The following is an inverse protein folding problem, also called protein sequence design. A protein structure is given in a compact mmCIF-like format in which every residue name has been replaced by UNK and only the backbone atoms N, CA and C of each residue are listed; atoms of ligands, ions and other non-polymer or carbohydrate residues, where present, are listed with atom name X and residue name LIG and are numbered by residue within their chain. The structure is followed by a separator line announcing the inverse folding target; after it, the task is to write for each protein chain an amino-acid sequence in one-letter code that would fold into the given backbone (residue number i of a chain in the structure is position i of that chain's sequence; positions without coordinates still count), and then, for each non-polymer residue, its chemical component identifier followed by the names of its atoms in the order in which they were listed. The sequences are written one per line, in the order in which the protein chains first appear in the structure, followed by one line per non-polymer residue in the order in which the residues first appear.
data_IF_485811819970
#
_entry.id   IF_485811819970
#
_cell.length_a   1.000
_cell.length_b   1.000
_cell.length_c   1.000
_cell.angle_alpha   90.00
_cell.angle_beta   90.00
_cell.angle_gamma   90.00
#
_symmetry.space_group_name_H-M   'P 1'
#
loop_
_entity.id
_entity.type
_entity.pdbx_description
1 polymer ?
#
# COMPACT_ATOMS: atom_id res chain seq x y z
N UNK A 1 -8.13 1.57 39.76
CA UNK A 1 -7.28 2.63 38.67
C UNK A 1 -7.10 1.18 37.51
N UNK A 2 -8.42 1.20 36.59
CA UNK A 2 -7.92 0.06 34.92
C UNK A 2 -6.60 0.87 34.77
N UNK A 3 -5.56 0.21 34.45
CA UNK A 3 -4.66 0.73 33.85
C UNK A 3 -4.87 0.19 32.16
N UNK A 4 -4.81 1.68 31.27
CA UNK A 4 -5.08 1.66 30.12
C UNK A 4 -4.09 0.87 29.44
N UNK A 5 -4.90 -0.54 28.80
CA UNK A 5 -4.02 -1.85 27.74
C UNK A 5 -3.23 -0.48 26.66
N UNK A 6 -1.76 -0.98 26.66
CA UNK A 6 -0.82 -0.32 25.81
C UNK A 6 -1.60 -0.77 24.50
N UNK A 7 -1.66 0.32 23.47
CA UNK A 7 -1.79 -0.45 22.03
C UNK A 7 -0.42 -1.16 21.56
N UNK A 8 -1.06 -2.43 21.14
CA UNK A 8 0.07 -3.22 20.90
C UNK A 8 0.30 -2.84 19.29
N UNK A 9 1.22 -2.92 18.75
CA UNK A 9 1.88 -2.36 17.24
C UNK A 9 2.51 -3.36 17.03
N UNK A 10 2.99 -4.32 15.86
CA UNK A 10 3.60 -4.57 14.86
C UNK A 10 4.03 -3.62 13.48
N UNK A 11 5.68 -3.39 13.78
CA UNK A 11 6.37 -2.26 12.86
C UNK A 11 6.89 -2.86 11.54
N UNK A 12 6.48 -2.85 10.68
CA UNK A 12 6.87 -3.90 9.49
C UNK A 12 7.64 -2.71 8.19
N UNK A 13 8.77 -2.89 7.95
CA UNK A 13 9.88 -2.39 6.93
C UNK A 13 10.71 -3.17 6.64
N UNK A 14 11.27 -3.19 5.81
CA UNK A 14 12.64 -3.95 5.11
C UNK A 14 14.04 -2.75 5.51
N UNK A 15 13.26 -1.61 5.80
CA UNK A 15 14.68 -0.42 6.50
C UNK A 15 14.79 -0.29 7.73
N UNK A 16 16.10 -1.31 8.54
CA UNK A 16 16.27 -1.07 9.67
C UNK A 16 16.25 0.24 10.49
N UNK A 17 16.60 0.89 9.72
CA UNK A 17 16.52 2.58 10.33
C UNK A 17 15.14 3.32 10.92
N UNK A 18 14.32 2.66 9.81
CA UNK A 18 12.77 3.23 9.59
C UNK A 18 11.95 2.80 10.83
N UNK A 19 12.35 1.39 11.14
CA UNK A 19 11.64 0.48 12.61
C UNK A 19 12.83 1.08 13.36
N UNK A 20 13.50 1.25 13.67
CA UNK A 20 14.31 1.83 14.80
C UNK A 20 13.99 2.98 14.97
N UNK A 21 13.83 3.84 13.93
CA UNK A 21 12.87 5.32 14.34
C UNK A 21 11.26 5.44 14.78
N UNK A 22 10.62 4.04 14.22
CA UNK A 22 9.56 4.59 14.74
C UNK A 22 9.27 3.50 16.14
N UNK A 23 10.09 2.73 16.42
CA UNK A 23 10.28 2.42 17.60
C UNK A 23 10.38 3.16 18.86
N UNK A 24 11.85 4.10 18.66
CA UNK A 24 12.10 5.39 19.20
C UNK A 24 10.71 5.87 19.39
N UNK A 25 9.83 6.82 18.54
CA UNK A 25 8.82 7.47 18.33
C UNK A 25 7.79 6.62 19.52
N UNK A 26 7.95 5.21 19.38
CA UNK A 26 6.94 4.62 20.26
C UNK A 26 6.85 4.13 21.63
N UNK A 27 8.28 4.67 22.04
CA UNK A 27 8.70 3.94 23.68
C UNK A 27 8.41 5.27 24.39
N UNK A 28 8.32 6.57 23.56
CA UNK A 28 8.48 7.29 24.86
C UNK A 28 6.37 7.25 25.22
N UNK A 29 6.74 6.81 26.64
CA UNK A 29 5.62 6.58 27.81
C UNK A 29 5.01 5.25 27.49
N UNK A 30 3.71 5.19 28.02
CA UNK A 30 3.15 3.41 28.34
C UNK A 30 1.73 3.26 27.25
N UNK A 31 1.63 4.02 26.46
CA UNK A 31 0.58 3.92 25.43
C UNK A 31 0.70 3.01 24.50
N UNK A 32 1.72 3.06 23.82
CA UNK A 32 2.27 1.91 22.59
C UNK A 32 3.27 0.95 23.71
N UNK A 33 3.14 -0.38 22.46
CA UNK A 33 3.86 -1.53 22.88
C UNK A 33 4.09 -1.59 21.55
N UNK A 34 5.56 -1.95 21.03
CA UNK A 34 5.79 -2.02 19.60
C UNK A 34 6.15 -3.73 20.22
N UNK A 35 5.32 -4.54 19.79
CA UNK A 35 5.24 -6.29 20.06
C UNK A 35 6.15 -6.88 18.91
N UNK A 36 6.50 -6.44 18.18
CA UNK A 36 7.32 -7.19 17.20
C UNK A 36 8.26 -6.43 16.19
N UNK A 37 8.23 -6.36 15.25
CA UNK A 37 9.12 -6.01 13.58
C UNK A 37 9.40 -7.16 13.06
N UNK A 38 9.00 -6.73 11.75
CA UNK A 38 9.19 -7.68 10.18
C UNK A 38 9.97 -7.02 9.36
N UNK A 39 10.14 -7.61 8.19
CA UNK A 39 10.98 -7.39 6.75
C UNK A 39 10.45 -7.35 5.84
N UNK A 40 9.19 -8.24 5.72
CA UNK A 40 8.09 -8.45 4.54
C UNK A 40 7.13 -8.81 4.89
N UNK A 41 6.26 -8.94 3.80
CA UNK A 41 4.93 -9.03 4.19
C UNK A 41 4.52 -10.41 4.61
N UNK A 42 5.23 -11.07 3.97
CA UNK A 42 5.11 -13.23 4.59
C UNK A 42 5.46 -13.07 6.09
N UNK A 43 6.45 -12.03 6.43
CA UNK A 43 6.95 -11.78 8.22
C UNK A 43 5.75 -11.46 8.80
N UNK A 44 5.56 -10.37 8.20
CA UNK A 44 4.44 -9.51 9.22
C UNK A 44 2.96 -10.16 9.01
N UNK A 45 2.57 -11.25 8.64
CA UNK A 45 1.56 -12.01 8.60
C UNK A 45 2.01 -13.35 9.82
N UNK A 46 2.82 -14.01 9.37
CA UNK A 46 3.64 -14.59 10.51
C UNK A 46 3.36 -13.86 11.96
N UNK A 47 4.43 -13.00 11.85
CA UNK A 47 4.24 -12.72 13.30
C UNK A 47 3.09 -12.01 13.95
N UNK A 48 2.53 -11.14 13.14
CA UNK A 48 0.88 -10.87 13.36
C UNK A 48 -0.30 -12.21 14.01
N UNK A 49 0.00 -13.29 13.51
CA UNK A 49 -1.06 -14.73 13.48
C UNK A 49 -0.50 -14.43 14.96
N UNK A 50 0.81 -14.47 15.31
CA UNK A 50 1.33 -14.98 16.99
C UNK A 50 1.56 -14.35 18.06
N UNK A 51 1.68 -12.81 17.32
CA UNK A 51 1.67 -11.83 18.35
C UNK A 51 0.87 -10.88 18.75
N UNK A 52 -0.74 -11.04 17.71
CA UNK A 52 -2.19 -10.58 17.81
C UNK A 52 -1.78 -9.05 18.21
N UNK A 53 -1.29 -8.25 17.34
CA UNK A 53 -0.76 -6.48 17.61
C UNK A 53 -2.33 -6.29 17.22
N UNK A 54 -2.34 -4.66 17.72
CA UNK A 54 -3.58 -4.18 18.01
C UNK A 54 -3.86 -3.03 16.10
N UNK A 55 -2.48 -2.70 15.95
CA UNK A 55 -2.32 -2.49 14.84
C UNK A 55 -0.93 -2.65 14.13
N UNK A 56 -1.20 -2.99 12.64
CA UNK A 56 0.37 -3.47 12.01
C UNK A 56 1.15 -2.03 11.16
N UNK A 57 2.11 -0.73 11.29
CA UNK A 57 2.34 0.02 10.57
C UNK A 57 3.10 -0.56 9.78
N UNK A 58 2.82 -0.64 8.52
CA UNK A 58 3.23 -1.64 7.46
C UNK A 58 3.66 -0.53 6.17
N UNK A 59 5.41 -0.93 5.80
CA UNK A 59 5.45 0.03 4.47
C UNK A 59 4.63 -0.53 3.14
N UNK A 60 4.77 0.07 2.32
CA UNK A 60 3.93 -0.70 1.05
C UNK A 60 5.09 -0.81 0.09
N UNK A 61 6.41 -0.43 -0.12
CA UNK A 61 7.37 -1.16 -0.88
C UNK A 61 8.18 -2.00 -0.25
N UNK A 62 8.54 -2.74 -0.24
CA UNK A 62 8.73 -3.95 0.30
C UNK A 62 9.39 -5.42 -0.90
N UNK A 63 10.60 -6.19 -0.38
CA UNK A 63 10.84 -7.21 -0.93
C UNK A 63 10.64 -7.79 -0.97
N UNK A 64 10.13 -8.84 -2.28
CA UNK A 64 9.38 -10.12 -2.40
C UNK A 64 7.77 -9.91 -2.35
N UNK A 65 7.17 -8.86 -2.64
CA UNK A 65 6.10 -8.28 -2.53
C UNK A 65 5.44 -6.98 -2.16
N UNK A 66 4.84 -6.39 -3.07
CA UNK A 66 4.04 -4.90 -2.10
C UNK A 66 3.31 -5.70 -0.81
N UNK A 67 3.73 -4.44 0.17
CA UNK A 67 3.46 -4.56 1.38
C UNK A 67 1.25 -4.44 1.10
N UNK A 68 0.81 -4.16 0.37
CA UNK A 68 -0.45 -4.23 -0.08
C UNK A 68 -1.14 -5.50 -0.07
N UNK A 69 -0.57 -6.68 -0.75
CA UNK A 69 -0.90 -8.29 -0.40
C UNK A 69 -0.96 -8.37 0.57
N UNK A 70 -0.01 -7.67 1.65
CA UNK A 70 -0.27 -8.61 3.37
C UNK A 70 -1.24 -8.10 3.84
N UNK A 71 -2.01 -6.97 3.34
CA UNK A 71 -2.86 -6.27 3.80
C UNK A 71 -4.66 -7.69 3.76
N UNK A 72 -4.82 -7.98 3.35
CA UNK A 72 -5.82 -8.61 2.67
C UNK A 72 -5.05 -10.40 3.72
N UNK A 73 -4.32 -10.78 3.48
CA UNK A 73 -3.64 -11.55 4.63
C UNK A 73 -3.86 -11.59 5.78
N UNK A 74 -3.00 -10.56 6.70
CA UNK A 74 -3.37 -9.49 7.52
C UNK A 74 -5.06 -9.89 8.22
N UNK A 75 -5.62 -8.74 7.64
CA UNK A 75 -7.44 -8.87 7.85
C UNK A 75 -8.24 -10.33 7.87
N UNK A 76 -8.02 -10.85 7.03
CA UNK A 76 -8.50 -12.61 7.36
C UNK A 76 -7.73 -13.33 8.31
N UNK A 77 -6.47 -13.12 8.88
CA UNK A 77 -5.84 -13.92 9.90
C UNK A 77 -6.02 -13.37 11.01
N UNK A 78 -6.48 -12.70 11.24
CA UNK A 78 -6.12 -11.51 12.52
C UNK A 78 -7.29 -11.13 12.69
N UNK A 79 -8.22 -11.26 13.57
CA UNK A 79 -9.59 -10.41 13.81
C UNK A 79 -8.85 -9.71 14.78
N UNK A 80 -9.95 -8.09 14.08
CA UNK A 80 -9.90 -6.98 14.84
C UNK A 80 -8.26 -6.33 14.35
N UNK A 81 -7.43 -6.58 14.02
CA UNK A 81 -6.35 -5.77 13.40
C UNK A 81 -6.39 -4.69 12.55
N UNK A 82 -5.98 -3.73 12.78
CA UNK A 82 -5.89 -2.43 11.86
C UNK A 82 -4.55 -2.34 11.60
N UNK A 83 -4.98 -1.33 9.93
CA UNK A 83 -3.75 -1.94 9.41
C UNK A 83 -3.63 -0.35 8.68
N UNK A 84 -1.93 -0.13 8.99
CA UNK A 84 -1.57 1.72 8.66
C UNK A 84 -0.90 1.37 7.55
N UNK A 85 -1.15 1.86 6.79
CA UNK A 85 0.49 1.80 5.77
C UNK A 85 1.14 2.95 5.46
N UNK A 86 2.52 2.14 5.21
CA UNK A 86 3.74 3.90 5.35
C UNK A 86 3.78 4.10 4.01
N UNK A 87 4.53 5.18 3.40
CA UNK A 87 4.90 4.90 2.09
C UNK A 87 5.94 6.52 1.99
N UNK A 88 6.65 6.51 1.06
CA UNK A 88 7.40 7.80 0.52
C UNK A 88 6.89 8.31 -0.68
N UNK A 89 5.99 7.73 -1.45
CA UNK A 89 4.65 8.21 -2.27
C UNK A 89 3.56 9.13 -1.64
N UNK A 90 3.45 10.44 -2.69
CA UNK A 90 1.78 10.92 -2.78
C UNK A 90 1.24 10.46 -3.19
N UNK A 91 1.34 9.96 -4.72
CA UNK A 91 0.24 9.45 -5.30
C UNK A 91 -0.73 8.56 -4.58
N UNK A 92 -2.42 9.11 -4.87
CA UNK A 92 -3.38 9.04 -4.48
C UNK A 92 -3.70 7.75 -5.08
N UNK A 93 -3.53 6.88 -6.05
CA UNK A 93 -3.98 6.13 -6.62
C UNK A 93 -3.01 4.70 -5.71
N UNK A 94 -1.91 4.84 -4.75
CA UNK A 94 -1.28 4.16 -4.06
C UNK A 94 -2.25 4.20 -2.94
N UNK A 95 -2.92 5.34 -2.52
CA UNK A 95 -3.48 5.40 -1.18
C UNK A 95 -5.04 4.54 -1.54
N UNK A 96 -6.09 4.92 -2.86
CA UNK A 96 -6.87 4.48 -3.40
C UNK A 96 -6.90 2.31 -3.73
N UNK A 97 -5.25 2.57 -3.84
CA UNK A 97 -5.07 0.66 -4.11
C UNK A 97 -5.21 0.43 -2.25
N UNK A 98 -4.59 0.82 -1.44
CA UNK A 98 -4.35 0.38 -0.26
C UNK A 98 -5.55 0.39 0.58
N UNK A 99 -6.16 1.12 0.08
CA UNK A 99 -7.92 1.35 0.77
C UNK A 99 -8.52 0.37 0.15
N UNK A 100 -8.83 -0.25 -1.16
CA UNK A 100 -8.92 -1.13 -1.73
C UNK A 100 -8.34 -2.73 -1.92
N UNK A 101 -7.46 -2.45 -0.83
CA UNK A 101 -6.47 -3.98 0.10
C UNK A 101 -6.98 -4.09 1.43
N UNK A 102 -7.76 -2.97 2.01
CA UNK A 102 -8.51 -3.06 3.11
C UNK A 102 -8.03 -2.56 4.28
N UNK A 103 -6.62 -1.18 3.89
CA UNK A 103 -6.25 -0.91 4.60
C UNK A 103 -6.65 0.41 5.60
N UNK A 104 -6.32 0.49 6.49
CA UNK A 104 -7.32 1.57 7.70
C UNK A 104 -6.91 3.04 7.82
N UNK A 105 -5.50 3.10 7.00
CA UNK A 105 -4.83 4.19 6.97
C UNK A 105 -4.33 4.09 6.32
N UNK A 106 -2.98 5.62 6.14
CA UNK A 106 -2.18 6.31 5.40
C UNK A 106 -1.43 7.12 6.17
N UNK A 107 0.05 7.18 5.73
CA UNK A 107 0.65 7.67 6.47
C UNK A 107 2.35 8.27 5.27
N UNK A 108 2.25 9.29 5.56
CA UNK A 108 3.89 9.45 4.78
C UNK A 108 5.25 8.84 5.29
N UNK A 109 6.38 8.73 5.14
CA UNK A 109 7.58 8.44 5.81
C UNK A 109 8.18 9.17 6.09
N UNK A 110 7.75 10.62 6.06
CA UNK A 110 8.02 11.75 6.54
C UNK A 110 6.99 12.97 7.47
N UNK A 111 5.97 11.86 7.90
CA UNK A 111 5.27 12.46 8.62
C UNK A 111 5.87 12.10 10.02
N UNK A 112 5.22 13.32 10.82
CA UNK A 112 5.81 13.87 12.24
C UNK A 112 5.52 12.70 13.17
N UNK A 113 6.19 12.77 14.30
CA UNK A 113 6.01 11.44 15.16
C UNK A 113 5.23 11.81 16.02
N UNK A 114 4.56 13.30 16.21
CA UNK A 114 2.95 13.31 16.48
C UNK A 114 1.59 12.61 15.92
N UNK A 115 2.07 12.97 14.42
CA UNK A 115 1.21 12.28 13.27
C UNK A 115 0.84 10.66 13.41
N UNK A 116 2.17 10.11 13.25
CA UNK A 116 1.74 8.78 13.64
C UNK A 116 1.26 7.99 14.92
N UNK A 117 1.91 9.01 16.33
CA UNK A 117 1.33 8.35 17.14
C UNK A 117 -0.53 8.71 16.96
N UNK A 118 -0.66 9.64 16.32
CA UNK A 118 -1.91 10.10 16.06
C UNK A 118 -3.18 9.33 15.03
N UNK A 119 -2.10 8.68 14.43
CA UNK A 119 -3.03 8.16 12.83
C UNK A 119 -3.33 6.45 14.08
N UNK A 120 -2.18 6.05 14.89
CA UNK A 120 -2.48 4.39 15.36
C UNK A 120 -3.51 5.03 16.49
N UNK A 121 -3.78 5.54 17.37
CA UNK A 121 -4.62 5.97 18.50
C UNK A 121 -6.26 6.39 17.34
N UNK A 122 -5.96 6.39 15.67
CA UNK A 122 -6.85 7.11 15.40
C UNK A 122 -7.78 5.49 15.21
N UNK A 123 -6.76 4.70 14.73
CA UNK A 123 -6.96 3.08 14.46
C UNK A 123 -7.38 2.31 15.26
N UNK A 124 -6.65 2.29 16.48
CA UNK A 124 -6.92 1.70 17.36
C UNK A 124 -8.68 1.85 17.72
N UNK A 125 -8.78 2.70 17.82
CA UNK A 125 -10.27 3.80 17.84
C UNK A 125 -11.08 3.13 17.31
N UNK A 126 -10.81 2.81 16.32
CA UNK A 126 -11.87 2.13 15.20
C UNK A 126 -12.05 3.11 13.81
N UNK A 127 -11.21 4.23 14.05
CA UNK A 127 -11.55 5.22 13.12
C UNK A 127 -10.33 4.95 11.81
N UNK A 128 -10.39 5.73 10.86
CA UNK A 128 -9.50 5.77 9.55
C UNK A 128 -8.63 7.21 9.94
N UNK A 129 -7.74 6.48 9.09
CA UNK A 129 -6.78 8.09 9.12
C UNK A 129 -6.20 8.43 7.40
N UNK A 130 -5.91 9.22 7.24
CA UNK A 130 -5.73 9.96 6.23
C UNK A 130 -5.76 11.78 6.14
N UNK A 131 -4.63 12.35 5.59
CA UNK A 131 -4.61 13.94 5.78
C UNK A 131 -5.73 14.47 5.49
N UNK A 132 -6.10 15.30 5.44
CA UNK A 132 -7.64 16.02 4.69
C UNK A 132 -7.02 16.12 3.06
N UNK A 133 -5.68 16.78 2.85
CA UNK A 133 -5.40 16.93 1.61
C UNK A 133 -5.67 16.00 0.84
N UNK A 134 -5.04 14.34 1.55
CA UNK A 134 -4.84 13.15 1.09
C UNK A 134 -6.43 12.89 0.73
N UNK A 135 -7.31 13.16 1.75
CA UNK A 135 -8.93 13.05 1.58
C UNK A 135 -9.91 13.52 0.30
N UNK A 136 -9.15 14.99 0.19
CA UNK A 136 -9.91 15.51 -0.82
C UNK A 136 -9.56 15.14 -2.32
N UNK A 137 -7.85 14.90 -2.69
CA UNK A 137 -7.79 14.03 -3.37
C UNK A 137 -8.71 12.63 -4.05
N UNK A 138 -8.29 12.05 -2.95
CA UNK A 138 -9.28 10.49 -3.05
C UNK A 138 -10.44 10.69 -3.68
N UNK A 139 -11.21 11.83 -3.01
CA UNK A 139 -12.47 12.21 -3.42
C UNK A 139 -12.80 12.85 -4.76
N UNK A 140 -12.09 13.68 -5.44
CA UNK A 140 -11.73 14.08 -6.81
C UNK A 140 -11.57 12.51 -7.68
N UNK A 141 -10.44 11.89 -7.11
CA UNK A 141 -9.86 10.47 -7.98
C UNK A 141 -11.23 9.95 -7.75
N UNK A 142 -12.14 9.04 -7.19
CA UNK A 142 -13.41 8.46 -7.24
C UNK A 142 -14.16 9.03 -8.41
N UNK A 143 -14.43 10.26 -8.17
CA UNK A 143 -15.42 11.26 -8.86
C UNK A 143 -15.28 10.84 -10.41
N UNK A 144 -13.51 11.20 -10.78
CA UNK A 144 -13.35 11.28 -12.40
C UNK A 144 -12.96 9.93 -12.60
N UNK A 145 -12.94 8.69 -11.71
CA UNK A 145 -13.22 7.37 -12.14
C UNK A 145 -14.54 7.14 -12.43
N UNK A 146 -15.50 7.40 -11.61
CA UNK A 146 -17.19 7.35 -12.28
C UNK A 146 -17.73 8.22 -13.25
N UNK A 147 -17.29 9.14 -13.45
CA UNK A 147 -17.43 9.78 -14.43
C UNK A 147 -16.96 9.25 -15.77
N UNK A 148 -15.69 8.05 -15.64
CA UNK A 148 -14.80 7.76 -16.97
C UNK A 148 -15.69 6.52 -16.90
N UNK A 149 -15.85 5.91 -15.69
CA UNK A 149 -16.60 4.53 -15.80
C UNK A 149 -18.35 4.59 -16.73
N UNK A 150 -18.38 6.00 -16.81
CA UNK A 150 -20.66 5.91 -17.50
C UNK A 150 -20.61 6.41 -18.66
N UNK A 151 -18.89 6.40 -19.32
CA UNK A 151 -18.50 6.95 -20.75
C UNK A 151 -18.04 5.74 -21.23
N UNK A 152 -17.31 4.85 -20.99
CA UNK A 152 -17.29 3.79 -21.40
C UNK A 152 -17.17 2.58 -21.61
N UNK A 153 -17.14 1.31 -22.84
CA UNK A 153 -17.50 0.25 -22.65
C UNK A 153 -16.66 -0.50 -21.41
N UNK A 154 -16.79 -1.37 -21.15
CA UNK A 154 -16.36 -2.38 -20.05
C UNK A 154 -14.91 -2.95 -21.01
N UNK A 155 -13.08 -2.65 -20.96
CA UNK A 155 -12.70 -3.32 -21.49
C UNK A 155 -11.20 -3.88 -20.73
N UNK A 156 -10.85 -5.47 -21.10
CA UNK A 156 -9.99 -5.86 -20.05
C UNK A 156 -9.21 -5.25 -19.07
N UNK A 157 -8.89 -3.95 -19.33
CA UNK A 157 -8.29 -3.03 -19.01
C UNK A 157 -8.96 -2.21 -17.43
N UNK A 158 -9.66 -2.39 -17.16
CA UNK A 158 -10.65 -1.47 -16.51
C UNK A 158 -10.72 -2.05 -14.73
N UNK A 159 -9.94 -3.88 -14.94
CA UNK A 159 -9.42 -4.01 -13.50
C UNK A 159 -8.09 -3.08 -13.01
N UNK A 160 -6.98 -2.21 -13.81
CA UNK A 160 -6.10 -1.59 -13.74
C UNK A 160 -6.45 -0.74 -12.98
N UNK A 161 -5.68 -0.06 -12.08
CA UNK A 161 -5.34 1.11 -11.91
C UNK A 161 -4.49 2.33 -13.10
N UNK A 162 -4.87 3.19 -12.90
CA UNK A 162 -3.94 4.59 -13.47
C UNK A 162 -2.79 3.53 -13.98
N UNK A 163 -2.03 4.16 -12.96
CA UNK A 163 -0.86 3.52 -12.50
C UNK A 163 -0.08 2.31 -12.78
N UNK A 164 -0.78 1.27 -13.40
CA UNK A 164 -0.39 0.19 -13.68
C UNK A 164 -1.28 -0.13 -14.97
N UNK A 165 -1.58 0.96 -15.58
CA UNK A 165 -1.76 0.99 -16.78
C UNK A 165 -0.82 1.47 -18.04
N UNK A 166 -0.54 2.80 -17.16
CA UNK A 166 0.74 3.49 -17.34
C UNK A 166 1.97 2.47 -17.77
N UNK A 167 1.89 1.89 -16.93
CA UNK A 167 3.43 0.59 -16.63
C UNK A 167 3.06 -0.33 -17.50
N UNK A 168 1.52 -1.16 -17.90
CA UNK A 168 1.39 -1.62 -18.97
C UNK A 168 2.03 -1.08 -20.40
N UNK A 169 1.71 0.04 -21.04
CA UNK A 169 2.02 0.73 -21.72
C UNK A 169 3.41 0.63 -22.22
N UNK A 170 4.30 0.59 -20.82
CA UNK A 170 5.41 1.12 -20.79
C UNK A 170 6.46 -0.40 -21.40
N UNK A 171 5.73 -1.48 -20.39
CA UNK A 171 6.05 -2.98 -20.74
C UNK A 171 6.01 -3.44 -22.27
N UNK A 172 4.73 -2.95 -22.70
CA UNK A 172 4.34 -3.13 -24.16
C UNK A 172 5.29 -2.39 -25.47
N UNK A 173 6.04 -0.99 -24.98
CA UNK A 173 6.95 -0.50 -25.45
C UNK A 173 7.94 -1.04 -25.85
N UNK A 174 8.61 -2.12 -24.67
CA UNK A 174 9.34 -3.21 -24.64
C UNK A 174 10.81 -2.47 -23.56
N UNK A 175 10.05 -1.24 -22.51
CA UNK A 175 10.73 -0.74 -21.43
C UNK A 175 11.56 -1.89 -20.50
N UNK A 176 12.37 -1.33 -19.82
CA UNK A 176 13.37 -2.00 -18.91
C UNK A 176 12.72 -1.50 -17.33
N UNK A 177 12.31 -2.57 -15.86
CA UNK A 177 11.87 -1.95 -14.90
C UNK A 177 12.85 -0.18 -14.26
N UNK A 178 13.61 -0.39 -15.48
CA UNK A 178 15.19 0.76 -14.19
C UNK A 178 14.35 1.80 -15.47
N UNK A 179 14.06 1.82 -16.58
CA UNK A 179 13.40 2.77 -17.77
C UNK A 179 12.44 3.14 -17.10
N UNK A 180 11.35 2.55 -17.07
CA UNK A 180 10.09 2.88 -16.98
C UNK A 180 9.80 3.83 -15.30
N UNK A 181 11.21 3.26 -13.98
CA UNK A 181 10.96 4.26 -13.11
C UNK A 181 12.09 5.66 -13.30
N UNK A 182 12.77 5.39 -14.15
CA UNK A 182 12.98 6.79 -14.28
C UNK A 182 12.08 7.51 -15.23
N UNK A 183 11.48 7.45 -15.90
CA UNK A 183 10.23 8.41 -16.46
C UNK A 183 9.17 8.20 -16.07
N UNK A 184 8.88 7.61 -15.09
CA UNK A 184 7.59 7.63 -13.85
C UNK A 184 7.89 8.31 -12.31
N UNK A 185 9.59 8.75 -12.23
CA UNK A 185 9.92 9.29 -11.07
C UNK A 185 9.85 8.59 -9.67
N UNK A 186 9.72 6.84 -10.01
CA UNK A 186 9.50 6.14 -8.93
C UNK A 186 10.86 4.96 -9.03
N UNK A 187 11.21 4.56 -7.61
CA UNK A 187 11.84 3.36 -8.15
C UNK A 187 11.81 2.45 -8.87
N UNK A 188 12.77 1.19 -9.53
CA UNK A 188 12.51 0.29 -9.99
C UNK A 188 11.69 -0.76 -9.30
N UNK A 189 11.97 -0.70 -7.90
CA UNK A 189 11.13 -1.91 -7.15
C UNK A 189 9.79 -1.83 -6.84
N UNK A 190 9.40 -0.39 -7.25
CA UNK A 190 7.77 0.31 -7.30
C UNK A 190 7.21 0.04 -8.46
N UNK A 191 8.23 -0.22 -9.51
CA UNK A 191 7.73 -0.91 -11.01
C UNK A 191 7.36 -2.24 -11.06
N UNK A 192 8.38 -3.23 -10.28
CA UNK A 192 8.27 -4.63 -9.77
C UNK A 192 6.85 -4.51 -9.05
N UNK A 193 6.51 -4.12 -8.43
CA UNK A 193 5.63 -4.03 -7.35
C UNK A 193 4.13 -3.93 -8.38
N UNK A 194 4.04 -3.06 -9.08
CA UNK A 194 3.05 -2.75 -10.03
C UNK A 194 3.11 -3.74 -11.00
N UNK A 195 4.07 -4.44 -11.62
CA UNK A 195 3.91 -5.32 -12.56
C UNK A 195 3.34 -6.70 -12.22
N UNK A 196 3.68 -7.20 -10.88
CA UNK A 196 2.79 -8.39 -10.12
C UNK A 196 1.72 -8.10 -10.06
N UNK A 197 1.46 -6.85 -9.47
CA UNK A 197 -0.19 -6.39 -9.56
C UNK A 197 -0.98 -6.90 -10.62
N UNK A 198 -0.30 -5.95 -11.61
CA UNK A 198 -1.11 -5.90 -13.00
C UNK A 198 -0.90 -7.43 -13.34
N UNK A 199 0.36 -7.72 -13.81
CA UNK A 199 -0.04 -8.88 -14.21
C UNK A 199 -0.95 -10.60 -13.38
N UNK A 200 -1.38 -9.76 -12.18
CA UNK A 200 -1.68 -11.05 -11.39
C UNK A 200 -3.40 -10.43 -11.80
N UNK A 201 -3.87 -9.26 -11.60
CA UNK A 201 -4.77 -8.65 -12.02
C UNK A 201 -5.72 -9.01 -13.45
N UNK A 202 -4.50 -9.07 -14.15
CA UNK A 202 -4.98 -9.60 -16.08
C UNK A 202 -5.36 -10.46 -16.20
N UNK A 203 -4.44 -12.18 -15.09
CA UNK A 203 -4.13 -12.90 -15.50
C UNK A 203 -3.33 -13.67 -16.38
N UNK A 204 -2.30 -12.43 -16.70
CA UNK A 204 -1.18 -12.75 -17.50
C UNK A 204 0.03 -12.73 -17.41
N UNK A 205 0.72 -14.03 -17.01
CA UNK A 205 2.29 -13.85 -16.46
C UNK A 205 3.27 -13.85 -17.81
N UNK A 206 3.32 -13.69 -18.76
CA UNK A 206 4.71 -13.13 -20.07
C UNK A 206 4.13 -11.77 -20.51
N UNK A 207 5.48 -10.99 -21.01
CA UNK A 207 5.61 -9.79 -21.42
C UNK A 207 4.87 -9.86 -22.94
N UNK A 208 5.22 -10.90 -23.66
CA UNK A 208 4.28 -11.01 -24.93
C UNK A 208 2.51 -11.39 -24.39
N UNK A 209 2.26 -11.51 -23.68
CA UNK A 209 0.63 -11.36 -23.69
C UNK A 209 0.34 -10.04 -22.85
N UNK A 210 1.10 -9.66 -21.96
CA UNK A 210 0.79 -8.16 -21.76
C UNK A 210 1.03 -7.53 -23.31
N UNK A 211 1.75 -7.32 -24.07
CA UNK A 211 2.22 -6.40 -25.34
C UNK A 211 1.34 -6.64 -25.86
N UNK A 212 0.56 -8.20 -26.29
CA UNK A 212 -0.84 -8.20 -27.10
C UNK A 212 -1.86 -7.87 -26.64
N UNK A 213 -2.18 -7.89 -24.98
CA UNK A 213 -3.41 -7.10 -24.65
C UNK A 213 -3.48 -5.83 -25.06
N UNK A 214 -2.07 -4.88 -24.49
CA UNK A 214 -2.19 -3.38 -25.00
C UNK A 214 -2.06 -3.52 -26.24
N UNK A 215 -2.42 -3.80 -27.38
CA UNK A 215 -2.40 -3.85 -28.67
C UNK A 215 -4.14 -3.91 -28.89
N UNK A 216 -4.43 -4.91 -28.43
CA UNK A 216 -6.07 -5.54 -28.81
C UNK A 216 -6.64 -4.35 -27.88
N UNK A 217 -6.24 -3.70 -27.16
CA UNK A 217 -6.86 -2.34 -26.36
C UNK A 217 -6.74 -1.39 -26.85
N UNK A 218 -5.91 -0.94 -27.57
CA UNK A 218 -5.92 0.47 -28.37
C UNK A 218 -4.59 1.22 -27.60
N UNK A 219 -4.09 0.84 -26.43
CA UNK A 219 -3.21 1.10 -25.72
C UNK A 219 -1.79 1.84 -26.17
N UNK A 220 -1.66 0.95 -27.42
CA UNK A 220 0.25 1.80 -28.30
C UNK A 220 -0.71 1.94 -29.67
N UNK A 221 -0.23 3.26 -29.76
CA UNK A 221 0.06 4.00 -30.92
C UNK A 221 0.49 3.20 -32.47
#
# INVERSE_FOLDING_TARGET
MSGAESIRVLVVDDHAVVREGIRHVLSDGTEFSVVGEAQSGAEAVSSATQLLPNVVVLDISMPGGSGLHAVGELLERVSGVRVLMLSVHEDVEYVLESVRAGAHGYLRKDSTPAELREAIRALHAGRTYYSPALAAQMTEALRKGKEAREEAPAQATDVLTGREREILVHIAQGKTNKEIGAELGISTRTVEAHRDSLMRKLGIRTVAGLTRLALEQGLLE
#
